data_IF_745608728987
#
_entry.id   IF_745608728987
#
_cell.length_a   1.000
_cell.length_b   1.000
_cell.length_c   1.000
_cell.angle_alpha   90.00
_cell.angle_beta   90.00
_cell.angle_gamma   90.00
#
_symmetry.space_group_name_H-M   'P 1'
#
loop_
_entity.id
_entity.type
_entity.pdbx_description
1 polymer ?
#
# COMPACT_ATOMS: atom_id res chain seq x y z
N UNK A 1 13.02 7.82 -8.06
CA UNK A 1 11.94 6.53 -7.18
C UNK A 1 11.73 7.25 -5.94
N UNK A 2 12.59 7.85 -4.92
CA UNK A 2 12.30 8.43 -3.92
C UNK A 2 10.93 8.90 -4.00
N UNK A 3 11.31 9.74 -4.95
CA UNK A 3 9.90 11.40 -5.21
C UNK A 3 8.10 10.50 -5.12
N UNK A 4 8.16 9.08 -6.14
CA UNK A 4 6.81 8.68 -6.51
C UNK A 4 6.07 7.79 -5.20
N UNK A 5 7.41 7.28 -4.55
CA UNK A 5 6.91 6.68 -3.33
C UNK A 5 6.33 7.55 -2.32
N UNK A 6 6.72 8.53 -2.18
CA UNK A 6 6.08 9.45 -1.26
C UNK A 6 4.99 10.48 -1.60
N UNK A 7 4.86 10.32 -2.77
CA UNK A 7 3.20 11.10 -3.51
C UNK A 7 2.37 10.01 -3.19
N UNK A 8 3.19 8.73 -3.17
CA UNK A 8 1.85 7.34 -3.42
C UNK A 8 1.88 7.30 -2.10
N UNK A 9 2.74 7.54 -1.07
CA UNK A 9 2.16 7.18 0.29
C UNK A 9 0.83 8.73 0.46
N UNK A 10 0.99 9.81 0.52
CA UNK A 10 0.41 11.00 0.90
C UNK A 10 -0.55 10.68 0.35
N UNK A 11 -0.90 10.42 -1.24
CA UNK A 11 -2.04 10.15 -1.76
C UNK A 11 -3.08 8.59 -1.48
N UNK A 12 -1.86 7.79 -0.38
CA UNK A 12 -3.03 7.17 0.00
C UNK A 12 -3.37 6.97 1.32
N UNK A 13 -2.79 8.19 1.76
CA UNK A 13 -3.05 8.73 2.96
C UNK A 13 -4.63 9.16 2.95
N UNK A 14 -4.79 10.03 1.79
CA UNK A 14 -5.86 10.92 1.66
C UNK A 14 -7.30 10.44 1.46
N UNK A 15 -6.90 8.92 0.76
CA UNK A 15 -7.74 7.77 0.58
C UNK A 15 -8.33 7.07 1.83
N UNK A 16 -7.46 6.50 2.67
CA UNK A 16 -8.02 5.65 4.06
C UNK A 16 -8.70 6.30 4.90
N UNK A 17 -9.21 5.84 5.69
CA UNK A 17 -9.53 6.19 7.41
C UNK A 17 -8.29 5.40 7.74
N UNK A 18 -7.36 6.36 8.66
CA UNK A 18 -6.93 5.37 9.55
C UNK A 18 -6.66 4.83 10.84
N UNK A 19 -7.93 5.26 10.93
CA UNK A 19 -8.38 4.70 12.46
C UNK A 19 -9.07 3.13 12.12
N UNK A 20 -9.29 2.81 10.73
CA UNK A 20 -10.31 1.75 10.20
C UNK A 20 -9.40 1.03 9.54
N UNK A 21 -8.64 1.82 8.73
CA UNK A 21 -7.97 0.95 7.42
C UNK A 21 -6.28 1.15 7.75
N UNK A 22 -5.56 0.05 7.27
CA UNK A 22 -4.03 0.47 7.16
C UNK A 22 -3.55 -0.61 5.49
N UNK A 23 -3.08 0.33 5.33
CA UNK A 23 -2.41 0.17 3.79
C UNK A 23 -0.83 -0.22 3.72
N UNK A 24 0.00 -0.16 3.34
CA UNK A 24 1.63 -0.82 3.30
C UNK A 24 2.27 -1.01 2.54
N UNK A 25 3.83 -0.43 1.94
CA UNK A 25 4.24 -0.88 0.65
C UNK A 25 4.96 -1.63 1.51
N UNK A 26 5.79 -2.79 1.15
CA UNK A 26 6.77 -3.72 1.01
C UNK A 26 7.57 -3.64 -0.29
N UNK A 27 8.86 -3.79 -0.44
CA UNK A 27 9.99 -4.11 -1.58
C UNK A 27 10.47 -5.87 -1.05
N UNK A 28 10.28 -6.34 -2.31
CA UNK A 28 11.25 -7.71 -1.82
C UNK A 28 12.42 -7.43 -2.97
N UNK A 29 13.37 -8.27 -1.94
CA UNK A 29 15.07 -8.25 -2.81
C UNK A 29 14.99 -9.97 -2.20
N UNK A 30 15.13 -10.49 -3.25
CA UNK A 30 15.21 -11.80 -3.45
C UNK A 30 14.19 -12.70 -1.81
N UNK A 31 14.78 -12.93 -0.87
CA UNK A 31 14.04 -13.67 0.22
C UNK A 31 13.59 -12.65 1.28
N UNK A 32 13.69 -11.68 0.82
CA UNK A 32 14.13 -10.64 2.14
C UNK A 32 12.95 -9.38 1.78
N UNK A 33 12.03 -9.17 2.70
CA UNK A 33 11.35 -8.28 2.14
C UNK A 33 11.24 -6.94 3.46
N UNK A 34 11.70 -5.81 2.72
CA UNK A 34 12.34 -4.75 2.99
C UNK A 34 10.91 -3.88 3.48
N UNK A 35 10.54 -3.44 4.48
CA UNK A 35 9.66 -2.48 4.70
C UNK A 35 10.02 -1.04 4.42
N UNK A 36 8.80 -0.12 3.63
CA UNK A 36 9.04 0.91 2.68
C UNK A 36 7.83 1.83 3.99
N UNK A 37 6.80 2.11 3.30
CA UNK A 37 6.28 2.82 4.54
C UNK A 37 4.90 1.84 4.67
N UNK A 38 3.86 2.48 5.59
CA UNK A 38 2.76 2.21 6.14
C UNK A 38 1.76 3.75 6.54
N UNK A 39 0.57 3.67 6.45
CA UNK A 39 -0.05 4.44 6.10
C UNK A 39 -1.47 4.00 7.50
N UNK A 40 -2.40 4.31 8.28
CA UNK A 40 -3.19 3.92 9.10
C UNK A 40 -2.61 2.84 9.99
N UNK A 41 -3.67 2.56 10.85
CA UNK A 41 -3.31 1.62 11.76
C UNK A 41 -3.84 -0.01 11.98
N UNK A 42 -3.17 -0.75 12.28
CA UNK A 42 -3.40 -2.48 12.74
C UNK A 42 -4.71 -2.82 13.03
N UNK A 43 -4.81 -3.44 11.77
CA UNK A 43 -6.38 -4.19 12.33
C UNK A 43 -6.70 -5.33 12.26
N UNK A 44 -7.45 -5.87 13.28
CA UNK A 44 -8.13 -7.23 13.49
C UNK A 44 -8.10 -8.65 12.19
N UNK A 45 -8.20 -7.85 11.25
CA UNK A 45 -8.99 -8.52 10.20
C UNK A 45 -7.16 -9.14 9.40
N UNK A 46 -7.24 -10.38 8.78
CA UNK A 46 -5.97 -10.51 8.14
C UNK A 46 -5.20 -9.35 6.83
N UNK A 47 -4.12 -9.53 6.15
CA UNK A 47 -3.72 -8.95 5.13
C UNK A 47 -4.41 -9.20 4.13
N UNK A 48 -4.70 -8.21 3.25
CA UNK A 48 -5.23 -8.23 1.83
C UNK A 48 -3.68 -8.62 0.65
N UNK A 49 -3.11 -8.73 -0.23
CA UNK A 49 -2.20 -8.47 -1.07
C UNK A 49 -3.01 -7.71 -2.69
N UNK A 50 -3.12 -6.50 -2.67
CA UNK A 50 -3.78 -5.75 -3.47
C UNK A 50 -2.60 -5.62 -5.01
N UNK A 51 -1.88 -5.36 -4.67
CA UNK A 51 -0.73 -5.44 -5.94
C UNK A 51 0.26 -5.65 -6.05
N UNK A 52 1.08 -6.38 -7.04
CA UNK A 52 2.26 -6.64 -7.01
C UNK A 52 2.88 -5.94 -8.25
N UNK A 53 4.27 -5.49 -8.61
CA UNK A 53 4.49 -4.76 -9.42
C UNK A 53 6.37 -4.49 -9.57
N UNK A 54 7.44 -5.28 -10.13
CA UNK A 54 8.61 -5.85 -10.22
C UNK A 54 8.69 -5.93 -8.25
N UNK A 55 9.42 -5.04 -7.29
CA UNK A 55 10.12 -5.32 -5.89
C UNK A 55 9.20 -5.18 -5.31
N UNK A 56 7.92 -4.02 -5.88
CA UNK A 56 7.04 -3.52 -4.59
C UNK A 56 5.99 -4.74 -4.73
N UNK A 57 5.31 -4.25 -3.23
CA UNK A 57 4.09 -5.09 -2.62
C UNK A 57 2.85 -4.43 -1.90
N UNK A 58 2.06 -3.98 -2.40
CA UNK A 58 1.29 -3.41 -1.59
C UNK A 58 0.25 -4.34 -0.85
N UNK A 59 -0.46 -3.72 0.19
CA UNK A 59 -0.86 -4.35 0.81
C UNK A 59 -1.83 -3.40 1.67
N UNK A 60 -3.32 -4.57 2.05
CA UNK A 60 -4.38 -3.29 3.03
C UNK A 60 -4.73 -4.40 3.48
N UNK A 61 -5.68 -3.83 5.14
CA UNK A 61 -6.46 -4.35 5.78
C UNK A 61 -7.76 -3.19 5.93
N UNK A 62 -8.32 -4.00 6.07
CA UNK A 62 -10.02 -3.29 6.86
C UNK A 62 -10.51 -2.22 5.32
N UNK A 63 -10.23 -2.34 4.70
CA UNK A 63 -10.18 -1.59 3.17
C UNK A 63 -11.67 -2.21 2.76
N UNK A 64 -12.54 -1.30 2.10
CA UNK A 64 -13.25 -1.22 0.98
C UNK A 64 -12.72 -2.12 0.21
N UNK A 65 -13.39 -2.65 -1.52
CA UNK A 65 -13.24 -3.29 -2.37
C UNK A 65 -13.00 -1.82 -3.17
N UNK A 66 -13.73 -0.88 -3.12
CA UNK A 66 -13.68 0.80 -3.92
C UNK A 66 -12.83 1.34 -3.31
N UNK A 67 -11.99 1.52 -2.29
CA UNK A 67 -10.53 2.04 -1.69
C UNK A 67 -9.80 1.01 -2.08
N UNK A 68 -10.09 -0.19 -1.91
CA UNK A 68 -8.86 -1.24 -2.79
C UNK A 68 -8.52 -0.91 -4.38
N UNK A 69 -9.33 -0.91 -5.18
CA UNK A 69 -9.66 -0.90 -6.65
C UNK A 69 -8.87 0.82 -6.73
N UNK A 70 -8.65 1.51 -5.93
CA UNK A 70 -8.36 3.39 -6.36
C UNK A 70 -6.80 2.45 -5.65
N UNK A 71 -6.76 2.21 -4.76
CA UNK A 71 -4.83 1.94 -4.22
C UNK A 71 -4.04 1.32 -5.25
N UNK A 72 -5.22 0.10 -6.23
CA UNK A 72 -4.37 -0.23 -7.09
C UNK A 72 -3.93 0.60 -8.02
N UNK A 73 -5.08 1.33 -9.18
CA UNK A 73 -4.82 1.83 -9.58
C UNK A 73 -3.70 3.10 -9.49
N UNK A 74 -3.75 3.64 -8.00
CA UNK A 74 -2.74 4.56 -7.50
C UNK A 74 -1.47 4.26 -7.77
N UNK A 75 -1.46 2.73 -7.28
CA UNK A 75 0.16 1.87 -6.87
C UNK A 75 0.35 1.78 -8.64
N UNK A 76 -0.22 1.64 -9.98
CA UNK A 76 0.25 1.39 -10.99
C UNK A 76 0.67 2.94 -11.84
N UNK A 77 0.16 3.64 -11.23
CA UNK A 77 0.78 4.97 -11.61
C UNK A 77 1.91 5.61 -11.36
N UNK A 78 2.20 4.93 -9.71
CA UNK A 78 3.83 5.30 -9.32
C UNK A 78 4.94 4.49 -9.09
N UNK A 79 4.19 3.00 -9.11
CA UNK A 79 5.43 2.24 -9.05
C UNK A 79 5.42 1.76 -10.39
N UNK A 80 6.80 1.56 -11.38
CA UNK A 80 7.19 0.63 -12.41
C UNK A 80 8.37 0.25 -12.56
#
# INVERSE_FOLDING_TARGET
MANATYIFKDKAKELIDEEEMKVWLSKKHGRRVEYVFKVGTEQFSPPTQLAEEGDYVLFSQGTTDEVEQELKELFGQFIK
#
